data_IF_430327558984
#
_entry.id   IF_430327558984
#
_cell.length_a   1.000
_cell.length_b   1.000
_cell.length_c   1.000
_cell.angle_alpha   90.00
_cell.angle_beta   90.00
_cell.angle_gamma   90.00
#
_symmetry.space_group_name_H-M   'P 1'
#
loop_
_entity.id
_entity.type
_entity.pdbx_description
1 polymer ?
#
# COMPACT_ATOMS: atom_id res chain seq x y z
N UNK A 1 8.91 -17.31 14.81
CA UNK A 1 8.24 -17.54 13.18
C UNK A 1 8.56 -15.65 12.67
N UNK A 2 8.94 -15.40 11.84
CA UNK A 2 9.51 -14.06 11.42
C UNK A 2 7.63 -14.02 11.00
N UNK A 3 7.38 -12.55 11.44
CA UNK A 3 5.66 -12.43 10.77
C UNK A 3 5.46 -11.53 9.49
N UNK A 4 6.76 -11.32 8.98
CA UNK A 4 6.72 -10.86 7.57
C UNK A 4 8.12 -10.94 6.78
N UNK A 5 8.70 -11.22 5.63
CA UNK A 5 9.64 -11.02 4.92
C UNK A 5 9.16 -10.15 3.63
N UNK A 6 10.56 -8.84 3.79
CA UNK A 6 10.59 -8.63 1.96
C UNK A 6 10.89 -9.49 1.12
N UNK A 7 9.93 -8.96 0.16
CA UNK A 7 10.15 -10.13 -0.92
C UNK A 7 11.02 -9.17 -2.59
N UNK A 8 11.24 -9.87 -3.67
CA UNK A 8 11.18 -9.32 -4.70
C UNK A 8 10.09 -8.94 -5.15
N UNK A 9 9.92 -8.14 -6.21
CA UNK A 9 8.46 -7.30 -6.41
C UNK A 9 8.28 -8.71 -7.12
N UNK A 10 6.72 -8.80 -6.69
CA UNK A 10 5.68 -9.66 -6.80
C UNK A 10 4.75 -8.95 -7.55
N UNK A 11 4.42 -9.10 -9.36
CA UNK A 11 3.43 -8.70 -9.86
C UNK A 11 3.02 -9.73 -10.71
N UNK A 12 1.65 -9.62 -11.19
CA UNK A 12 1.24 -10.88 -12.54
C UNK A 12 1.25 -9.95 -13.49
N UNK A 13 1.15 -11.13 -14.61
CA UNK A 13 0.77 -10.40 -16.07
C UNK A 13 -0.34 -9.27 -16.45
N UNK A 14 -1.44 -9.60 -15.57
CA UNK A 14 -2.68 -8.54 -15.61
C UNK A 14 -2.50 -7.76 -14.93
N UNK A 15 -1.60 -7.26 -14.05
CA UNK A 15 -0.98 -6.05 -13.61
C UNK A 15 -0.60 -4.92 -14.39
N UNK A 16 -0.01 -5.31 -15.57
CA UNK A 16 0.37 -3.93 -16.71
C UNK A 16 -0.67 -3.02 -17.01
N UNK A 17 -0.05 -2.08 -16.49
CA UNK A 17 -1.35 -0.87 -16.82
C UNK A 17 -1.59 -0.12 -15.72
N UNK A 18 -2.00 -0.55 -14.45
CA UNK A 18 -1.81 0.44 -13.17
C UNK A 18 -1.40 1.22 -13.00
N UNK A 19 0.11 1.52 -13.58
CA UNK A 19 0.48 2.92 -13.73
C UNK A 19 1.03 2.62 -14.95
N UNK A 20 1.73 3.63 -15.86
CA UNK A 20 1.74 3.68 -16.97
C UNK A 20 3.39 3.17 -17.34
N UNK A 21 4.20 3.82 -15.76
CA UNK A 21 5.50 3.77 -15.37
C UNK A 21 6.08 3.22 -13.93
N UNK A 22 6.74 2.38 -13.66
CA UNK A 22 7.09 2.14 -11.97
C UNK A 22 8.37 2.56 -12.21
N UNK A 23 8.57 3.32 -11.40
CA UNK A 23 9.67 3.93 -10.65
C UNK A 23 10.46 3.60 -9.05
N UNK A 24 9.23 3.18 -8.55
CA UNK A 24 9.69 2.19 -7.71
C UNK A 24 8.99 1.15 -6.92
N UNK A 25 9.70 0.27 -6.46
CA UNK A 25 8.57 -0.98 -6.31
C UNK A 25 9.01 -1.63 -5.11
N UNK A 26 8.00 -2.29 -3.80
CA UNK A 26 8.63 -3.14 -3.36
C UNK A 26 7.20 -4.28 -2.96
N UNK A 27 7.89 -5.35 -2.11
CA UNK A 27 6.98 -6.51 -1.58
C UNK A 27 7.53 -7.03 -0.52
N UNK A 28 5.89 -6.98 0.60
CA UNK A 28 6.15 -7.07 1.68
C UNK A 28 5.26 -8.02 1.86
N UNK A 29 5.86 -9.30 2.57
CA UNK A 29 4.75 -10.38 2.86
C UNK A 29 4.04 -11.29 3.97
N UNK A 30 3.06 -11.55 4.53
CA UNK A 30 3.10 -12.15 5.75
C UNK A 30 2.42 -13.67 5.56
N UNK A 31 1.70 -13.98 6.23
CA UNK A 31 1.06 -15.52 6.69
C UNK A 31 -0.43 -15.25 6.99
N UNK A 32 -1.58 -15.63 6.18
CA UNK A 32 -2.56 -15.47 6.81
C UNK A 32 -3.43 -16.44 5.95
N UNK A 33 -4.29 -17.39 6.21
CA UNK A 33 -5.29 -18.30 5.71
C UNK A 33 -6.56 -18.19 6.44
N UNK A 34 -6.72 -17.62 7.25
CA UNK A 34 -8.16 -17.61 8.10
C UNK A 34 -9.25 -16.41 7.22
N UNK A 35 -8.04 -15.58 7.28
CA UNK A 35 -9.46 -14.04 7.24
C UNK A 35 -9.80 -14.18 5.87
N UNK A 36 -10.28 -13.32 5.01
CA UNK A 36 -10.49 -12.56 3.77
C UNK A 36 -9.51 -11.52 3.26
N UNK A 37 -9.58 -11.09 2.01
CA UNK A 37 -8.92 -9.41 1.49
C UNK A 37 -9.50 -8.20 2.14
N UNK A 38 -11.01 -8.39 2.31
CA UNK A 38 -11.23 -7.19 3.35
C UNK A 38 -10.62 -7.10 3.98
N UNK A 39 -10.85 -8.20 4.92
CA UNK A 39 -10.05 -8.11 6.41
C UNK A 39 -8.91 -8.15 6.93
N UNK A 40 -8.02 -8.09 6.08
CA UNK A 40 -6.81 -8.23 5.56
C UNK A 40 -6.19 -7.05 5.32
N UNK A 41 -6.89 -6.57 4.10
CA UNK A 41 -6.65 -5.08 3.67
C UNK A 41 -6.88 -3.67 5.09
N UNK A 42 -7.86 -4.14 5.68
CA UNK A 42 -8.46 -3.21 6.26
C UNK A 42 -7.34 -3.69 8.34
N UNK A 43 -7.15 -4.62 8.22
CA UNK A 43 -6.00 -5.19 8.99
C UNK A 43 -4.30 -4.08 9.35
N UNK A 44 -4.45 -4.00 7.71
CA UNK A 44 -3.04 -3.93 7.50
C UNK A 44 -2.74 -2.34 6.89
N UNK A 45 -4.33 -1.58 6.70
CA UNK A 45 -4.14 0.03 5.62
C UNK A 45 -5.57 0.57 6.72
N UNK A 46 -6.11 0.31 7.52
CA UNK A 46 -6.98 0.85 8.26
C UNK A 46 -6.65 1.14 9.74
N UNK A 47 -5.51 0.85 10.13
CA UNK A 47 -4.64 1.67 11.61
C UNK A 47 -3.53 1.42 11.10
N UNK A 48 -3.16 2.92 11.06
CA UNK A 48 -1.73 3.44 10.60
C UNK A 48 -1.09 2.93 12.06
N UNK A 49 0.14 2.38 12.56
CA UNK A 49 0.82 2.00 13.38
C UNK A 49 1.00 3.89 14.14
N UNK A 50 0.83 3.61 15.70
CA UNK A 50 0.76 5.11 16.72
C UNK A 50 2.29 6.01 16.17
N UNK A 51 3.48 5.31 15.90
CA UNK A 51 4.39 5.89 15.90
C UNK A 51 4.77 6.39 14.36
N UNK A 52 3.96 6.63 13.54
CA UNK A 52 4.14 6.84 11.99
C UNK A 52 3.58 8.42 11.86
N UNK A 53 2.99 9.12 12.74
CA UNK A 53 2.33 10.29 12.93
C UNK A 53 3.78 11.15 12.61
N UNK A 54 4.68 11.33 12.67
CA UNK A 54 5.83 11.72 12.68
C UNK A 54 6.28 11.88 10.67
N UNK A 55 5.93 10.91 10.67
CA UNK A 55 6.46 10.19 8.73
C UNK A 55 4.93 11.20 8.17
N UNK A 56 3.89 11.05 8.87
CA UNK A 56 2.67 12.18 8.11
C UNK A 56 3.12 13.54 7.93
N UNK A 57 3.74 14.02 9.63
CA UNK A 57 4.10 15.27 9.77
C UNK A 57 4.95 15.59 9.10
N UNK A 58 6.25 15.04 9.27
CA UNK A 58 7.87 14.90 7.51
C UNK A 58 7.07 14.55 6.83
N UNK A 59 6.33 13.86 5.93
CA UNK A 59 5.48 14.00 4.44
C UNK A 59 5.05 15.54 4.62
N UNK A 60 4.11 15.99 5.39
CA UNK A 60 3.10 17.49 5.29
C UNK A 60 4.09 18.59 5.38
N UNK A 61 5.33 18.52 5.85
CA UNK A 61 6.33 19.30 5.87
C UNK A 61 7.02 19.76 4.79
N UNK A 62 7.52 18.35 4.09
CA UNK A 62 8.09 18.50 2.59
C UNK A 62 6.86 18.62 1.29
N UNK A 63 5.64 18.36 1.43
CA UNK A 63 4.60 18.62 0.40
C UNK A 63 3.68 19.88 0.98
N UNK A 64 4.07 20.38 2.10
CA UNK A 64 3.25 21.58 2.31
C UNK A 64 3.66 23.03 0.91
N UNK A 65 4.71 23.08 0.26
CA UNK A 65 5.22 23.57 -0.29
C UNK A 65 4.39 23.42 -1.81
N UNK A 66 3.59 22.66 -1.86
CA UNK A 66 2.97 21.49 -3.28
C UNK A 66 1.20 21.98 -3.31
N UNK A 67 0.77 22.14 -2.00
CA UNK A 67 -0.52 22.21 -2.25
C UNK A 67 -0.82 20.78 -2.03
N UNK A 68 -0.75 19.85 -0.76
CA UNK A 68 -1.27 18.76 -0.95
C UNK A 68 -2.77 18.70 -1.38
N UNK A 69 -3.56 18.41 -1.87
CA UNK A 69 -5.13 18.15 -1.50
C UNK A 69 -5.50 17.31 -0.24
N UNK A 70 -5.11 18.24 1.08
CA UNK A 70 -5.48 17.60 2.15
C UNK A 70 -7.03 17.62 1.95
N UNK A 71 -8.01 17.60 1.41
CA UNK A 71 -9.42 17.46 1.08
C UNK A 71 -9.80 16.09 0.69
N UNK A 72 -10.43 15.56 1.43
CA UNK A 72 -11.25 14.46 1.30
C UNK A 72 -12.05 14.53 0.12
N UNK A 73 -12.11 13.81 -0.60
CA UNK A 73 -12.82 13.48 -1.86
C UNK A 73 -13.97 13.42 -1.41
N UNK A 74 -14.71 14.25 -2.64
CA UNK A 74 -16.35 14.20 -2.26
C UNK A 74 -16.84 13.32 -2.80
N UNK A 75 -16.36 12.04 -3.02
CA UNK A 75 -16.65 10.88 -3.04
C UNK A 75 -16.45 10.17 -2.00
N UNK A 76 -15.84 10.36 -0.83
CA UNK A 76 -15.12 9.53 -0.23
C UNK A 76 -16.33 9.00 0.71
N UNK A 77 -16.09 7.47 0.66
CA UNK A 77 -16.88 6.37 1.69
C UNK A 77 -16.12 4.94 1.73
N UNK A 78 -16.25 4.98 3.11
CA UNK A 78 -15.57 3.34 3.46
C UNK A 78 -16.18 2.30 3.57
N UNK A 79 -16.26 1.99 2.27
CA UNK A 79 -16.66 0.64 1.65
C UNK A 79 -16.03 0.02 1.11
N UNK A 80 -16.00 -1.75 1.48
CA UNK A 80 -15.27 -2.16 0.35
C UNK A 80 -15.73 -2.68 -0.78
N UNK A 81 -15.81 -1.68 -1.61
CA UNK A 81 -16.47 -2.14 -3.08
C UNK A 81 -15.35 -0.41 -3.96
N UNK A 82 -15.61 -1.42 -5.17
CA UNK A 82 -14.49 -0.65 -6.59
C UNK A 82 -15.15 0.96 -6.36
N UNK A 83 -13.97 1.88 -6.27
CA UNK A 83 -14.42 3.52 -6.10
C UNK A 83 -14.73 3.77 -4.16
N UNK A 84 -14.87 2.60 -3.64
CA UNK A 84 -14.64 3.07 -1.77
C UNK A 84 -13.36 3.15 -1.39
N UNK A 85 -12.80 3.17 -0.27
CA UNK A 85 -12.10 3.32 0.32
C UNK A 85 -11.78 2.89 1.20
N UNK A 86 -10.53 2.21 2.17
CA UNK A 86 -9.78 1.76 2.69
C UNK A 86 -8.90 2.84 3.77
N UNK A 87 -9.08 3.85 4.77
CA UNK A 87 -8.41 4.20 5.21
C UNK A 87 -7.95 5.61 3.88
N UNK A 88 -7.18 6.05 3.93
CA UNK A 88 -7.17 7.15 2.81
C UNK A 88 -6.85 6.64 1.08
N UNK A 89 -6.80 4.99 1.03
CA UNK A 89 -6.65 4.28 -0.07
C UNK A 89 -7.83 4.30 -0.97
N UNK A 90 -7.98 4.34 -2.20
CA UNK A 90 -9.24 4.40 -2.77
C UNK A 90 -9.09 2.70 -3.47
N UNK A 91 -10.04 2.53 -3.53
CA UNK A 91 -10.14 0.79 -4.11
C UNK A 91 -10.07 0.78 -5.76
N UNK A 92 -9.16 0.54 -6.56
CA UNK A 92 -9.53 0.81 -7.91
C UNK A 92 -9.71 -0.93 -8.15
N UNK A 93 -10.24 -1.90 -7.94
CA UNK A 93 -10.46 -3.31 -8.22
C UNK A 93 -9.91 -4.05 -7.10
N UNK A 94 -11.29 -4.85 -7.24
CA UNK A 94 -11.22 -6.24 -6.22
C UNK A 94 -11.40 -7.53 -7.23
N UNK A 95 -10.51 -8.89 -6.79
CA UNK A 95 -10.67 -9.83 -7.40
C UNK A 95 -10.95 -11.19 -6.18
N UNK A 96 -10.89 -12.06 -6.84
CA UNK A 96 -11.15 -13.40 -5.41
C UNK A 96 -9.90 -12.97 -4.40
N UNK A 97 -8.35 -12.99 -5.34
CA UNK A 97 -7.04 -13.42 -4.63
C UNK A 97 -6.59 -12.12 -5.00
N UNK A 98 -6.79 -10.57 -5.35
CA UNK A 98 -6.06 -9.81 -5.79
C UNK A 98 -7.24 -9.16 -5.28
N UNK A 99 -6.81 -7.45 -4.43
CA UNK A 99 -7.44 -6.33 -4.19
C UNK A 99 -5.79 -4.96 -4.69
N UNK A 100 -6.42 -3.96 -5.33
CA UNK A 100 -6.11 -3.07 -5.79
C UNK A 100 -6.22 -1.40 -5.66
N UNK A 101 -5.44 -1.26 -4.52
CA UNK A 101 -5.59 0.22 -4.07
C UNK A 101 -4.68 1.76 -4.58
N UNK A 102 -5.06 2.54 -4.15
CA UNK A 102 -4.01 3.35 -4.85
C UNK A 102 -4.59 5.24 -4.25
N UNK A 103 -3.67 5.92 -4.78
CA UNK A 103 -3.74 7.12 -5.02
C UNK A 103 -2.86 8.14 -5.94
N UNK A 104 -3.57 9.42 -6.35
CA UNK A 104 -2.98 9.76 -7.14
C UNK A 104 -2.88 11.12 -6.89
N UNK A 105 -1.49 11.71 -6.65
CA UNK A 105 -1.14 12.99 -6.24
C UNK A 105 -0.24 14.07 -7.06
N UNK A 106 -0.08 15.15 -7.49
CA UNK A 106 0.60 15.82 -8.58
C UNK A 106 2.48 15.57 -8.24
N UNK A 107 2.92 14.29 -7.63
CA UNK A 107 4.49 14.39 -7.24
C UNK A 107 4.53 12.90 -7.65
N UNK A 108 3.25 12.08 -6.75
CA UNK A 108 3.50 10.65 -7.19
C UNK A 108 2.21 9.90 -7.69
N UNK A 109 2.44 9.00 -8.64
CA UNK A 109 1.51 8.53 -8.32
C UNK A 109 1.37 6.65 -7.53
N UNK A 110 0.59 6.35 -6.66
CA UNK A 110 0.76 4.26 -6.18
C UNK A 110 -0.21 4.13 -6.17
N UNK A 111 0.30 2.71 -6.34
CA UNK A 111 -0.51 1.88 -6.04
C UNK A 111 0.02 0.66 -4.72
N UNK A 112 -1.30 0.13 -4.24
CA UNK A 112 -0.90 -1.13 -3.37
C UNK A 112 -1.41 -2.48 -3.81
N UNK A 113 -0.96 -3.31 -4.04
CA UNK A 113 -1.38 -4.76 -4.79
C UNK A 113 -1.79 -5.55 -3.70
N UNK A 114 -2.61 -5.93 -3.33
CA UNK A 114 -2.93 -7.13 -2.18
C UNK A 114 -3.32 -8.12 -2.95
N UNK A 115 -2.32 -9.27 -2.37
CA UNK A 115 -2.33 -10.57 -3.21
C UNK A 115 -2.59 -11.84 -1.83
N UNK A 116 -3.32 -13.01 -2.60
CA UNK A 116 -3.32 -13.77 -1.78
C UNK A 116 -2.98 -15.06 -2.89
N UNK A 117 -2.04 -15.61 -2.50
CA UNK A 117 -1.35 -17.35 -3.50
C UNK A 117 -1.81 -18.15 -2.61
N UNK A 118 -0.89 -19.07 -3.31
CA UNK A 118 -1.32 -20.37 -2.37
C UNK A 118 -0.05 -21.17 -1.80
N UNK A 119 0.70 -20.16 -0.99
CA UNK A 119 1.88 -20.64 -0.62
C UNK A 119 1.30 -20.93 0.86
N UNK A 120 1.72 -21.93 1.45
CA UNK A 120 1.97 -22.64 2.81
C UNK A 120 2.35 -21.57 3.95
N UNK A 121 3.15 -20.54 3.42
CA UNK A 121 3.79 -19.34 4.23
C UNK A 121 3.75 -17.94 3.50
N UNK A 122 3.54 -16.73 4.05
CA UNK A 122 3.91 -15.36 3.25
C UNK A 122 3.09 -15.57 2.51
N UNK A 123 1.69 -16.02 2.44
CA UNK A 123 0.66 -16.71 1.49
C UNK A 123 0.19 -14.67 0.85
N UNK A 124 0.12 -14.06 1.39
CA UNK A 124 -0.49 -12.86 1.45
C UNK A 124 0.96 -12.03 1.21
N UNK A 125 0.72 -11.36 -0.27
CA UNK A 125 1.67 -10.34 -0.27
C UNK A 125 1.44 -8.41 -0.66
N UNK A 126 2.10 -7.47 -0.05
CA UNK A 126 1.48 -6.48 -0.73
C UNK A 126 2.74 -5.60 -1.45
N UNK A 127 2.54 -5.68 -2.77
CA UNK A 127 3.26 -4.78 -3.29
C UNK A 127 2.85 -3.04 -3.69
N UNK A 128 4.19 -2.44 -3.38
CA UNK A 128 3.75 -0.96 -3.71
C UNK A 128 4.47 -0.80 -4.94
N UNK A 129 4.04 0.15 -5.84
CA UNK A 129 4.09 0.98 -6.81
C UNK A 129 3.76 1.96 -6.68
N UNK A 130 4.91 2.72 -7.68
CA UNK A 130 5.56 4.25 -7.19
C UNK A 130 5.40 4.42 -8.61
N UNK A 131 4.79 5.43 -9.34
CA UNK A 131 5.58 6.13 -10.66
C UNK A 131 5.96 7.95 -10.06
N UNK A 132 6.69 8.18 -10.55
CA UNK A 132 7.16 10.09 -10.57
C UNK A 132 6.95 10.57 -11.31
N UNK A 133 5.80 11.57 -11.11
CA UNK A 133 4.84 12.44 -11.79
C UNK A 133 6.10 13.93 -12.08
N UNK A 134 7.00 13.89 -11.55
CA UNK A 134 8.37 14.96 -11.83
C UNK A 134 9.57 14.71 -10.75
N UNK A 135 10.71 15.51 -11.05
CA UNK A 135 11.60 15.56 -10.13
C UNK A 135 11.56 15.28 -8.73
N UNK A 136 10.79 16.34 -8.63
CA UNK A 136 10.37 16.21 -6.84
C UNK A 136 10.20 15.11 -6.43
N UNK A 137 8.90 14.22 -6.93
CA UNK A 137 8.75 12.75 -6.86
C UNK A 137 9.95 11.85 -6.18
N UNK A 138 10.54 12.42 -7.80
CA UNK A 138 12.08 11.30 -7.35
C UNK A 138 12.44 11.69 -5.66
N UNK A 139 13.37 12.84 -5.76
CA UNK A 139 13.75 13.15 -4.98
C UNK A 139 13.04 12.63 -3.27
N UNK A 140 11.53 13.06 -3.51
CA UNK A 140 10.89 12.62 -2.13
C UNK A 140 10.72 11.53 -1.82
N UNK A 141 10.41 10.35 -3.03
CA UNK A 141 10.58 8.97 -2.97
C UNK A 141 11.97 8.44 -2.42
N UNK A 142 12.69 9.21 -2.53
CA UNK A 142 14.39 8.53 -2.59
C UNK A 142 14.94 9.26 -1.17
N UNK A 143 14.34 10.15 -0.33
CA UNK A 143 14.48 9.87 1.21
C UNK A 143 13.06 9.51 2.11
N UNK A 144 12.28 9.14 1.54
CA UNK A 144 11.01 8.48 2.38
C UNK A 144 11.52 6.89 2.07
N UNK A 145 11.69 6.29 0.92
CA UNK A 145 11.54 4.80 0.67
C UNK A 145 12.20 4.29 1.59
N UNK A 146 13.41 4.35 2.18
CA UNK A 146 13.42 3.76 3.57
C UNK A 146 12.82 3.47 4.74
N UNK A 147 12.25 4.44 5.02
CA UNK A 147 11.20 4.66 5.93
C UNK A 147 9.81 3.60 5.80
N UNK A 148 9.60 4.17 4.50
CA UNK A 148 8.56 3.40 3.99
C UNK A 148 8.31 1.92 4.03
N UNK A 149 9.68 1.65 3.29
CA UNK A 149 9.69 -0.15 3.70
C UNK A 149 9.62 -0.69 5.09
N UNK A 150 9.68 0.14 6.00
CA UNK A 150 10.14 -0.34 7.77
C UNK A 150 8.60 -0.22 8.02
N UNK A 151 7.86 1.36 7.39
CA UNK A 151 6.35 1.15 7.92
C UNK A 151 5.50 0.11 7.25
N UNK A 152 5.52 0.37 6.36
CA UNK A 152 5.02 -1.51 5.62
C UNK A 152 5.15 -2.57 6.07
N UNK A 153 6.40 -3.00 6.40
CA UNK A 153 6.24 -4.30 7.32
C UNK A 153 5.86 -4.38 8.28
N UNK A 154 5.86 -3.30 9.01
CA UNK A 154 4.81 -3.30 10.55
C UNK A 154 3.64 -2.99 10.40
N UNK A 155 2.88 -2.34 9.30
CA UNK A 155 1.24 -2.56 8.64
C UNK A 155 1.50 -3.91 8.26
N UNK A 156 1.28 -4.52 7.51
CA UNK A 156 1.23 -6.18 6.97
C UNK A 156 1.72 -7.18 8.34
N UNK A 157 2.82 -6.38 9.43
CA UNK A 157 2.28 -7.60 10.56
C UNK A 157 1.48 -7.85 11.21
N UNK A 158 0.38 -6.71 10.87
CA UNK A 158 -0.85 -6.88 11.62
C UNK A 158 -1.90 -7.93 11.27
N UNK A 159 -1.24 -8.03 10.15
CA UNK A 159 -2.19 -8.95 9.49
C UNK A 159 -1.84 -10.96 9.69
N UNK A 160 -0.82 -10.75 10.29
CA UNK A 160 -0.17 -12.33 10.78
C UNK A 160 -1.11 -13.22 11.42
N UNK A 161 -1.59 -14.33 11.01
CA UNK A 161 -2.00 -15.22 11.62
C UNK A 161 -1.32 -16.45 11.79
N UNK A 162 -0.70 -17.25 12.65
CA UNK A 162 -0.07 -18.21 12.89
C UNK A 162 -0.63 -19.32 12.49
N UNK A 163 -0.59 -20.44 11.53
CA UNK A 163 -0.98 -21.55 11.29
C UNK A 163 -0.76 -22.41 13.02
N UNK A 164 -1.89 -23.03 13.16
CA UNK A 164 -2.37 -24.39 13.98
C UNK A 164 -1.54 -24.95 13.54
#
# INVERSE_FOLDING_TARGET
MKKTKKERTYLLESDQGWLPQIDFSDTISTTNHLDNLEVIANKILGQFPRGIRWLFDLRNRLVSVFGLKTDIPKDYHVRYEKGGYIGFFQIYDIQPDQLVMGADDKHLNFRALLYRTQDSEFNIKMTTLVQYNNRFGKIYMSLIAPFHVLVVKKMVAQAFVAKE
#
